data_IF_809034268790
#
_entry.id   IF_809034268790
#
_cell.length_a   1.000
_cell.length_b   1.000
_cell.length_c   1.000
_cell.angle_alpha   90.00
_cell.angle_beta   90.00
_cell.angle_gamma   90.00
#
_symmetry.space_group_name_H-M   'P 1'
#
loop_
_entity.id
_entity.type
_entity.pdbx_description
1 polymer ?
#
# COMPACT_ATOMS: atom_id res chain seq x y z
N UNK A 1 -0.78 -11.91 11.34
CA UNK A 1 -1.71 -11.16 12.36
C UNK A 1 -2.10 -9.97 11.52
N UNK A 2 -3.50 -10.04 11.57
CA UNK A 2 -4.24 -8.77 10.64
C UNK A 2 -5.18 -7.82 11.79
N UNK A 3 -3.95 -7.12 12.37
CA UNK A 3 -4.45 -5.76 13.36
C UNK A 3 -5.74 -5.07 12.36
N UNK A 4 -7.08 -5.44 12.70
CA UNK A 4 -8.25 -4.29 12.81
C UNK A 4 -8.50 -3.32 12.73
N UNK A 5 -7.41 -2.55 13.77
CA UNK A 5 -7.35 -1.04 14.30
C UNK A 5 -5.79 -0.61 13.48
N UNK A 6 -4.67 -1.35 12.81
CA UNK A 6 -3.88 -1.13 11.87
C UNK A 6 -4.78 -0.88 10.55
N UNK A 7 -5.13 -2.07 10.24
CA UNK A 7 -6.18 -2.20 8.46
C UNK A 7 -7.36 -0.16 8.55
N UNK A 8 -7.81 0.02 9.66
CA UNK A 8 -9.00 1.18 9.65
C UNK A 8 -8.19 2.21 9.61
N UNK A 9 -6.68 2.42 10.46
CA UNK A 9 -6.25 3.57 10.33
C UNK A 9 -5.74 3.71 9.34
N UNK A 10 -5.22 2.66 8.36
CA UNK A 10 -4.76 2.91 7.19
C UNK A 10 -6.25 3.57 6.15
N UNK A 11 -7.00 2.78 6.15
CA UNK A 11 -8.66 2.97 5.52
C UNK A 11 -8.93 4.79 5.63
N UNK A 12 -9.08 4.80 7.05
CA UNK A 12 -9.19 6.17 7.70
C UNK A 12 -8.41 7.53 7.39
N UNK A 13 -6.96 6.85 6.73
CA UNK A 13 -5.75 8.34 6.26
C UNK A 13 -6.31 7.99 4.99
N UNK A 14 -5.78 7.02 4.23
CA UNK A 14 -6.22 7.02 2.85
C UNK A 14 -7.60 7.68 2.03
N UNK A 15 -8.61 7.44 2.94
CA UNK A 15 -9.99 8.32 2.66
C UNK A 15 -9.51 9.75 2.95
N UNK A 16 -9.32 10.47 3.95
CA UNK A 16 -9.06 11.73 4.14
C UNK A 16 -8.05 12.50 3.45
N UNK A 17 -7.28 11.91 2.91
CA UNK A 17 -6.01 12.39 1.84
C UNK A 17 -5.88 12.02 0.37
N UNK A 18 -6.27 10.53 0.00
CA UNK A 18 -6.02 10.45 -1.23
C UNK A 18 -6.49 11.49 -2.33
N UNK A 19 -5.71 11.78 -3.18
CA UNK A 19 -6.34 12.65 -4.22
C UNK A 19 -5.75 12.23 -5.54
N UNK A 20 -6.44 11.21 -5.97
CA UNK A 20 -6.05 10.71 -7.17
C UNK A 20 -6.66 11.54 -8.00
N UNK A 21 -5.31 11.55 -9.80
CA UNK A 21 -5.79 11.62 -10.77
C UNK A 21 -7.24 11.52 -11.26
N UNK A 22 -8.19 12.44 -12.64
CA UNK A 22 -9.11 11.97 -13.21
C UNK A 22 -9.26 10.15 -13.85
N UNK A 23 -10.16 9.49 -13.40
CA UNK A 23 -10.51 8.24 -13.76
C UNK A 23 -9.24 7.31 -12.89
N UNK A 24 -8.61 7.30 -12.04
CA UNK A 24 -7.84 6.51 -10.58
C UNK A 24 -8.44 6.52 -9.56
N UNK A 25 -8.90 4.75 -9.01
CA UNK A 25 -9.71 4.46 -8.07
C UNK A 25 -9.12 5.14 -6.65
N UNK A 26 -7.50 5.67 -6.92
CA UNK A 26 -6.82 6.65 -5.61
C UNK A 26 -6.37 5.38 -4.62
N UNK A 27 -7.48 4.78 -3.76
CA UNK A 27 -6.80 3.98 -2.24
C UNK A 27 -7.19 2.45 -3.25
N UNK A 28 -6.23 2.09 -3.09
CA UNK A 28 -5.59 0.18 -3.00
C UNK A 28 -5.11 -0.46 -1.73
N UNK A 29 -5.77 -1.80 -1.92
CA UNK A 29 -5.09 -2.77 -1.58
C UNK A 29 -4.42 -4.02 -1.83
N UNK A 30 -3.40 -4.34 -1.40
CA UNK A 30 -2.38 -5.09 -1.70
C UNK A 30 -3.19 -6.47 -1.46
N UNK A 31 -3.47 -7.27 -1.78
CA UNK A 31 -4.41 -8.52 -1.59
C UNK A 31 -3.36 -9.83 -2.56
N UNK A 32 -2.59 -10.67 -1.59
CA UNK A 32 -1.52 -11.85 -2.22
C UNK A 32 -2.82 -12.72 -2.78
N UNK A 33 -2.32 -12.88 -4.04
CA UNK A 33 -2.58 -13.71 -5.21
C UNK A 33 -3.82 -13.15 -6.34
N UNK A 34 -4.02 -11.72 -5.94
CA UNK A 34 -4.98 -10.95 -6.34
C UNK A 34 -4.80 -9.63 -7.23
N UNK A 35 -3.36 -8.90 -6.51
CA UNK A 35 -2.87 -8.28 -7.02
C UNK A 35 -3.30 -6.47 -6.08
N UNK A 36 -3.75 -5.66 -6.71
CA UNK A 36 -4.50 -4.32 -5.64
C UNK A 36 -5.34 -4.57 -6.09
N UNK A 37 -6.49 -4.27 -4.71
CA UNK A 37 -7.46 -4.60 -4.75
C UNK A 37 -8.51 -2.95 -4.37
N UNK A 38 -9.99 -3.14 -5.18
CA UNK A 38 -10.71 -1.57 -3.97
C UNK A 38 -10.75 -2.19 -2.59
N UNK A 39 -10.61 -1.35 -1.68
CA UNK A 39 -11.00 -1.67 -0.42
C UNK A 39 -12.48 -1.68 -0.54
N UNK A 40 -13.42 -1.64 -1.06
CA UNK A 40 -14.81 -2.35 -1.24
C UNK A 40 -15.31 -3.35 -1.52
N UNK A 41 -14.20 -4.08 -2.25
CA UNK A 41 -14.10 -5.45 -2.88
C UNK A 41 -14.43 -5.97 -1.52
N UNK A 42 -15.81 -6.57 -1.48
CA UNK A 42 -16.38 -7.67 -0.47
C UNK A 42 -15.97 -9.32 -1.07
N UNK A 43 -15.03 -9.72 -0.03
CA UNK A 43 -14.24 -11.58 -0.29
C UNK A 43 -15.19 -12.04 0.39
N UNK A 44 -15.86 -13.34 0.31
CA UNK A 44 -16.05 -14.43 0.79
C UNK A 44 -15.48 -15.29 1.47
N UNK A 45 -16.28 -16.19 2.03
CA UNK A 45 -14.76 -17.12 3.00
C UNK A 45 -13.89 -17.79 2.16
N UNK A 46 -14.52 -18.59 0.99
CA UNK A 46 -13.37 -19.11 -0.24
C UNK A 46 -12.36 -18.40 -0.66
N UNK A 47 -12.83 -16.78 -1.04
CA UNK A 47 -11.45 -16.40 -1.28
C UNK A 47 -11.17 -15.60 -0.48
N UNK A 48 -10.95 -15.26 0.96
CA UNK A 48 -10.28 -15.16 2.26
C UNK A 48 -9.55 -16.26 2.14
N UNK A 49 -9.93 -17.71 2.12
CA UNK A 49 -8.97 -18.84 2.57
C UNK A 49 -8.25 -19.04 1.14
N UNK A 50 -8.09 -18.44 -0.16
CA UNK A 50 -7.83 -18.65 -1.34
C UNK A 50 -5.77 -17.29 -1.12
N UNK A 51 -6.87 -16.56 -0.61
CA UNK A 51 -5.58 -15.04 -0.10
C UNK A 51 -4.52 -16.06 0.64
N UNK A 52 -4.99 -16.19 1.79
CA UNK A 52 -4.42 -16.98 3.50
C UNK A 52 -3.33 -18.11 2.60
N UNK A 53 -3.35 -18.62 1.50
CA UNK A 53 -2.68 -19.54 0.82
C UNK A 53 -1.44 -19.13 0.19
N UNK A 54 -1.27 -17.89 -0.38
CA UNK A 54 0.07 -16.95 -0.65
C UNK A 54 0.63 -16.56 0.22
N UNK A 55 1.96 -16.89 0.28
CA UNK A 55 2.84 -15.93 1.25
C UNK A 55 3.45 -14.61 0.30
N UNK A 56 3.63 -14.12 1.16
CA UNK A 56 4.23 -12.61 1.15
C UNK A 56 5.40 -12.21 0.60
N UNK A 57 5.87 -12.89 -0.39
CA UNK A 57 7.52 -13.63 -0.57
C UNK A 57 7.69 -12.65 -1.69
N UNK A 58 8.68 -11.86 -1.91
CA UNK A 58 9.45 -11.26 -3.12
C UNK A 58 8.96 -12.31 -4.55
N UNK A 59 10.19 -13.77 -3.63
CA UNK A 59 10.20 -14.41 -4.83
C UNK A 59 9.26 -15.44 -4.89
N UNK A 60 8.42 -15.01 -4.32
CA UNK A 60 6.49 -16.03 -4.65
C UNK A 60 5.94 -15.20 -5.60
N UNK A 61 6.05 -16.04 -7.57
CA UNK A 61 5.20 -15.43 -8.34
C UNK A 61 3.76 -15.27 -8.15
N UNK A 62 3.67 -16.44 -7.69
CA UNK A 62 1.35 -16.30 -6.96
C UNK A 62 1.51 -14.44 -5.79
N UNK A 63 2.31 -14.06 -5.75
CA UNK A 63 2.09 -12.98 -5.21
C UNK A 63 2.80 -11.30 -5.88
N UNK A 64 3.95 -12.04 -6.64
CA UNK A 64 4.57 -10.76 -7.05
C UNK A 64 3.74 -10.62 -8.90
N UNK A 65 3.64 -11.62 -9.64
CA UNK A 65 3.07 -11.16 -10.56
C UNK A 65 1.75 -10.23 -10.83
N UNK A 66 0.49 -10.85 -9.99
CA UNK A 66 -0.28 -10.16 -9.81
C UNK A 66 -0.21 -8.92 -9.63
N UNK A 67 0.37 -8.59 -8.26
CA UNK A 67 1.04 -6.99 -8.19
C UNK A 67 1.55 -5.88 -9.05
N UNK A 68 2.75 -6.57 -9.54
CA UNK A 68 3.42 -6.03 -10.71
C UNK A 68 2.21 -5.96 -11.92
N UNK A 69 1.49 -6.71 -11.97
CA UNK A 69 0.59 -6.28 -13.35
C UNK A 69 -0.32 -5.06 -13.11
N UNK A 70 -0.99 -5.40 -11.61
CA UNK A 70 -1.98 -3.95 -11.29
C UNK A 70 -1.06 -2.84 -11.21
N UNK A 71 0.46 -2.77 -10.49
CA UNK A 71 1.32 -1.78 -10.41
C UNK A 71 1.31 -1.02 -11.45
N UNK A 72 1.29 -1.79 -12.81
CA UNK A 72 1.85 -0.87 -14.27
C UNK A 72 0.58 -0.44 -14.63
N UNK A 73 -0.58 -1.26 -14.95
CA UNK A 73 -1.70 -0.88 -14.09
C UNK A 73 -2.08 1.14 -14.23
N UNK A 74 -1.85 0.88 -12.94
CA UNK A 74 -1.38 2.52 -11.92
C UNK A 74 -0.52 3.22 -12.47
N UNK A 75 0.89 2.84 -12.66
CA UNK A 75 1.47 3.34 -13.43
C UNK A 75 1.50 4.00 -14.89
N UNK A 76 0.89 3.61 -15.30
CA UNK A 76 0.17 4.21 -16.91
C UNK A 76 -0.63 5.19 -16.78
N UNK A 77 -1.34 5.68 -15.60
CA UNK A 77 -2.19 6.10 -14.94
C UNK A 77 -1.92 7.81 -14.30
N UNK A 78 -1.01 7.42 -14.03
CA UNK A 78 0.06 8.25 -12.55
C UNK A 78 1.07 9.22 -13.93
N UNK A 79 0.34 10.40 -13.94
CA UNK A 79 1.58 11.54 -14.11
C UNK A 79 3.52 11.73 -13.65
N UNK A 80 4.22 12.34 -14.20
CA UNK A 80 5.13 12.63 -13.67
C UNK A 80 5.31 12.91 -12.00
N UNK A 81 4.21 14.03 -11.97
CA UNK A 81 4.00 14.61 -10.64
C UNK A 81 3.76 13.89 -9.41
N UNK A 82 2.96 12.74 -9.86
CA UNK A 82 2.19 12.04 -9.20
C UNK A 82 2.87 11.09 -8.31
N UNK A 83 2.61 10.82 -7.17
CA UNK A 83 2.72 9.74 -5.67
C UNK A 83 1.98 9.02 -5.89
N UNK A 84 2.28 7.42 -5.54
CA UNK A 84 1.23 6.04 -5.27
C UNK A 84 2.08 6.42 -3.31
N UNK A 85 1.07 6.21 -2.69
CA UNK A 85 2.03 6.44 -0.80
C UNK A 85 1.60 4.68 -0.44
N UNK A 86 2.90 4.45 -0.31
CA UNK A 86 2.23 2.71 0.31
C UNK A 86 2.25 3.25 2.08
N UNK A 87 0.97 2.86 2.42
CA UNK A 87 0.52 3.12 3.86
C UNK A 87 1.20 1.48 4.83
N UNK A 88 2.36 1.24 4.17
CA UNK A 88 2.54 -0.57 4.75
C UNK A 88 3.48 -0.55 5.32
N UNK A 89 3.61 -1.70 6.04
CA UNK A 89 5.14 -2.19 7.06
C UNK A 89 6.68 -2.04 5.49
N UNK A 90 7.59 -0.68 6.05
CA UNK A 90 8.19 -0.33 5.29
C UNK A 90 9.86 -0.89 5.14
N UNK A 91 9.69 -2.22 6.65
CA UNK A 91 10.72 -2.65 7.14
C UNK A 91 11.01 -3.94 6.50
N UNK A 92 10.63 -4.51 5.28
CA UNK A 92 10.87 -5.73 4.76
C UNK A 92 10.76 -5.18 3.25
N UNK A 93 11.55 -5.65 2.10
CA UNK A 93 11.56 -5.36 0.94
C UNK A 93 9.67 -6.13 0.15
N UNK A 94 9.25 -7.29 0.95
CA UNK A 94 8.25 -7.59 0.29
C UNK A 94 7.26 -6.96 -0.50
N UNK A 95 7.03 -5.86 -0.47
CA UNK A 95 6.00 -4.75 -1.06
C UNK A 95 6.83 -3.56 -1.78
N UNK A 96 8.03 -3.29 -1.27
CA UNK A 96 8.79 -2.36 -1.73
C UNK A 96 9.34 -2.65 -2.91
N UNK A 97 9.90 -3.91 -3.26
CA UNK A 97 10.51 -4.21 -4.02
C UNK A 97 9.99 -4.42 -5.35
N UNK A 98 8.91 -5.32 -5.35
CA UNK A 98 7.99 -5.12 -6.60
C UNK A 98 7.21 -4.39 -6.70
N UNK A 99 7.22 -2.78 -6.38
CA UNK A 99 6.22 -1.96 -6.56
C UNK A 99 7.29 -0.81 -6.97
N UNK A 100 8.64 -0.78 -6.46
CA UNK A 100 9.78 0.07 -6.48
C UNK A 100 10.14 -0.16 -8.27
N UNK A 101 10.45 -1.62 -8.58
CA UNK A 101 10.30 -1.54 -9.60
C UNK A 101 9.48 -1.32 -10.88
N UNK A 102 8.57 -0.87 -10.84
CA UNK A 102 7.27 -0.27 -11.67
C UNK A 102 6.68 1.32 -11.11
N UNK A 103 6.83 1.60 -9.79
CA UNK A 103 6.06 2.97 -9.84
C UNK A 103 7.64 3.68 -10.00
N UNK A 104 8.74 3.78 -9.89
CA UNK A 104 10.05 3.96 -9.45
C UNK A 104 9.63 5.24 -8.51
N UNK A 105 10.23 6.50 -8.89
CA UNK A 105 10.50 7.70 -8.17
C UNK A 105 8.87 8.57 -7.57
N UNK A 106 8.51 7.53 -8.00
CA UNK A 106 6.29 7.79 -7.95
C UNK A 106 5.61 6.95 -6.78
N UNK A 107 6.97 5.90 -6.71
CA UNK A 107 6.42 5.13 -5.11
C UNK A 107 6.98 5.96 -3.77
N UNK A 108 6.32 6.27 -2.72
CA UNK A 108 6.54 7.30 -1.47
C UNK A 108 5.73 6.52 -0.55
N UNK A 109 6.62 6.76 0.88
CA UNK A 109 6.26 6.12 1.94
C UNK A 109 6.09 7.01 2.81
N UNK A 110 5.82 7.51 4.16
CA UNK A 110 4.99 8.21 5.37
C UNK A 110 6.72 8.01 5.70
N UNK A 111 7.45 9.61 5.93
CA UNK A 111 8.92 9.89 6.24
C UNK A 111 8.34 9.24 8.12
N UNK A 112 7.41 9.79 8.41
CA UNK A 112 7.23 9.22 9.88
C UNK A 112 7.09 7.69 10.73
N UNK A 113 6.91 6.98 9.59
CA UNK A 113 6.63 5.61 9.97
C UNK A 113 8.09 4.97 9.92
N UNK A 114 9.01 5.75 9.88
CA UNK A 114 10.72 5.16 9.92
C UNK A 114 10.74 4.45 11.55
N UNK A 115 11.65 4.03 12.17
CA UNK A 115 11.38 3.43 13.53
C UNK A 115 9.80 3.42 14.01
N UNK A 116 8.82 3.02 13.38
CA UNK A 116 7.16 2.80 13.90
C UNK A 116 6.99 1.16 14.13
N UNK A 117 6.46 0.69 15.15
CA UNK A 117 5.59 -0.46 14.93
C UNK A 117 4.32 -0.32 14.37
N UNK A 118 4.14 -1.46 13.95
CA UNK A 118 2.31 -1.07 13.52
C UNK A 118 1.50 -0.91 13.98
N UNK A 119 1.26 -1.14 15.01
CA UNK A 119 0.14 -0.23 15.94
C UNK A 119 0.41 1.33 16.14
N UNK A 120 1.67 1.48 16.30
CA UNK A 120 1.65 3.18 16.38
C UNK A 120 1.52 3.97 14.89
N UNK A 121 1.85 3.20 13.88
CA UNK A 121 2.00 3.51 12.67
C UNK A 121 0.24 4.05 12.70
N UNK A 122 -0.64 2.88 12.55
CA UNK A 122 -2.01 2.67 12.54
C UNK A 122 -2.54 4.17 13.54
N UNK A 123 -2.29 4.01 14.65
CA UNK A 123 -2.89 5.28 15.68
C UNK A 123 -2.07 7.22 15.07
N UNK A 124 -0.84 6.49 14.92
CA UNK A 124 -0.82 8.28 13.81
C UNK A 124 -1.61 8.30 12.86
N UNK A 125 -2.15 7.20 11.93
CA UNK A 125 -2.48 7.30 10.89
C UNK A 125 -4.04 8.10 11.39
N UNK A 126 -4.79 7.24 12.37
CA UNK A 126 -6.17 7.77 12.74
C UNK A 126 -5.89 9.10 13.47
N UNK A 127 -5.07 9.30 14.04
CA UNK A 127 -4.88 11.04 14.73
C UNK A 127 -4.96 11.79 13.61
N UNK A 128 -3.84 11.34 12.61
CA UNK A 128 -3.65 12.80 11.44
C UNK A 128 -5.08 12.96 10.52
N UNK A 129 -5.62 11.92 10.29
CA UNK A 129 -6.96 11.95 9.60
C UNK A 129 -8.11 12.77 10.14
N UNK A 130 -8.29 12.35 11.83
CA UNK A 130 -9.03 13.23 12.67
C UNK A 130 -8.89 15.02 12.82
N UNK A 131 -6.90 14.98 12.69
CA UNK A 131 -6.91 16.45 12.89
C UNK A 131 -6.80 16.95 11.49
N UNK A 132 -7.12 16.38 10.34
CA UNK A 132 -6.90 17.18 8.88
C UNK A 132 -5.49 17.31 8.76
N UNK A 133 -4.42 16.58 9.05
CA UNK A 133 -2.85 16.36 9.14
C UNK A 133 -2.55 15.48 8.65
N UNK A 134 -1.96 16.18 6.72
CA UNK A 134 -1.63 14.62 6.18
C UNK A 134 -0.01 14.51 7.09
N UNK A 135 0.50 13.62 6.49
CA UNK A 135 2.04 13.08 6.56
C UNK A 135 2.90 13.40 5.94
N UNK A 136 4.04 13.64 6.13
CA UNK A 136 5.23 13.84 5.39
C UNK A 136 5.65 12.95 4.58
N UNK A 137 5.64 12.57 2.79
CA UNK A 137 6.13 11.62 2.25
C UNK A 137 7.25 11.97 1.93
N UNK A 138 7.88 11.03 1.43
CA UNK A 138 9.32 10.83 0.77
C UNK A 138 9.62 9.63 0.03
N UNK A 139 10.43 10.01 -1.73
CA UNK A 139 10.52 8.88 -2.15
C UNK A 139 11.06 7.61 -1.48
N UNK A 140 10.83 6.25 -1.89
CA UNK A 140 11.13 5.13 -1.55
C UNK A 140 12.26 4.14 -2.28
N UNK A 141 12.97 4.74 -1.22
CA UNK A 141 14.45 3.85 -1.53
C UNK A 141 15.03 2.68 -0.89
N UNK A 142 15.08 1.70 -2.18
CA UNK A 142 15.70 0.54 -1.31
C UNK A 142 17.09 0.87 -1.40
N UNK A 143 17.38 0.61 -0.27
CA UNK A 143 18.80 0.29 0.27
C UNK A 143 19.22 -0.81 -0.37
N UNK A 144 20.74 -0.45 -1.03
CA UNK A 144 21.41 -1.57 -1.53
C UNK A 144 21.73 -2.39 -0.32
N UNK A 145 21.39 -3.93 -0.80
CA UNK A 145 22.03 -4.85 0.15
C UNK A 145 23.41 -5.21 0.28
#
# INVERSE_FOLDING_TARGET
>A
FMSGLYFRGKLAYASAFANPPDGCLGIHVIVPGRGLCSPDVVMDRDGLRAVARVPVDPDNRRYTDPLRRDAALLAAQLHAGDAAVLLGSIATPKYLEPLTDILGPRLHIPREFVGLGDMSRGALMLRCAREGRELTYIAASLQPS
#
